data_IF_762918369297
#
_entry.id   IF_762918369297
#
_cell.length_a   1.000
_cell.length_b   1.000
_cell.length_c   1.000
_cell.angle_alpha   90.00
_cell.angle_beta   90.00
_cell.angle_gamma   90.00
#
_symmetry.space_group_name_H-M   'P 1'
#
loop_
_entity.id
_entity.type
_entity.pdbx_description
1 polymer ?
#
# COMPACT_ATOMS: atom_id res chain seq x y z
N UNK A 1 -9.13 6.74 -35.44
CA UNK A 1 -8.47 7.75 -34.43
C UNK A 1 -9.18 7.11 -33.05
N UNK A 2 -8.29 6.81 -32.55
CA UNK A 2 -8.88 5.96 -31.06
C UNK A 2 -9.00 6.78 -29.92
N UNK A 3 -10.49 7.26 -29.76
CA UNK A 3 -10.43 8.23 -28.22
C UNK A 3 -9.73 7.45 -27.09
N UNK A 4 -9.02 8.19 -26.28
CA UNK A 4 -8.12 8.32 -25.38
C UNK A 4 -9.28 7.99 -24.13
N UNK A 5 -9.50 6.71 -23.81
CA UNK A 5 -10.31 6.77 -22.18
C UNK A 5 -9.35 7.16 -21.65
N UNK A 6 -10.10 8.51 -20.87
CA UNK A 6 -9.92 8.83 -19.93
C UNK A 6 -9.96 8.30 -18.81
N UNK A 7 -9.14 7.69 -18.20
CA UNK A 7 -9.24 6.34 -17.07
C UNK A 7 -9.11 7.65 -15.79
N UNK A 8 -10.46 7.79 -15.39
CA UNK A 8 -10.85 8.41 -13.92
C UNK A 8 -9.26 8.21 -13.00
N UNK A 9 -9.07 9.14 -12.21
CA UNK A 9 -7.57 8.79 -11.48
C UNK A 9 -8.16 8.08 -10.27
N UNK A 10 -7.41 7.59 -9.85
CA UNK A 10 -7.48 6.01 -8.76
C UNK A 10 -7.73 7.61 -7.16
N UNK A 11 -8.59 6.49 -6.56
CA UNK A 11 -9.43 7.54 -5.94
C UNK A 11 -9.07 8.35 -4.43
N UNK A 12 -7.84 8.09 -4.29
CA UNK A 12 -6.82 8.56 -3.61
C UNK A 12 -6.35 9.63 -4.24
N UNK A 13 -5.78 9.64 -5.47
CA UNK A 13 -5.40 10.85 -6.19
C UNK A 13 -6.55 11.77 -6.51
N UNK A 14 -7.94 11.33 -6.84
CA UNK A 14 -8.66 13.24 -6.74
C UNK A 14 -8.97 13.52 -6.18
N UNK A 15 -9.08 12.87 -4.52
CA UNK A 15 -9.40 13.37 -3.54
C UNK A 15 -8.15 14.39 -3.36
N UNK A 16 -6.98 13.92 -3.50
CA UNK A 16 -5.80 14.76 -3.19
C UNK A 16 -5.73 15.74 -4.27
N UNK A 17 -5.87 15.96 -5.25
CA UNK A 17 -6.23 17.17 -6.29
C UNK A 17 -7.29 17.99 -6.08
N UNK A 18 -8.57 17.01 -5.11
CA UNK A 18 -9.63 18.26 -4.78
C UNK A 18 -9.19 18.81 -3.62
N UNK A 19 -8.32 18.46 -2.36
CA UNK A 19 -8.04 19.36 -1.86
C UNK A 19 -6.75 20.02 -1.91
N UNK A 20 -6.13 19.91 -3.11
CA UNK A 20 -5.33 20.76 -3.25
C UNK A 20 -3.26 20.56 -2.80
N UNK A 21 -3.56 19.42 -2.83
CA UNK A 21 -2.82 18.02 -1.87
C UNK A 21 -1.36 17.48 -2.92
N UNK A 22 -0.06 18.11 -2.60
CA UNK A 22 0.68 17.38 -3.90
C UNK A 22 1.01 15.63 -3.90
N UNK A 23 0.88 15.52 -5.31
CA UNK A 23 0.94 14.07 -5.88
C UNK A 23 2.15 13.98 -6.52
N UNK A 24 2.25 12.80 -6.10
CA UNK A 24 3.71 12.26 -6.61
C UNK A 24 3.44 10.75 -6.89
N UNK A 25 4.08 10.65 -8.38
CA UNK A 25 3.54 9.70 -9.32
C UNK A 25 4.89 8.70 -9.18
N UNK A 26 4.94 7.36 -8.93
CA UNK A 26 5.72 6.76 -9.56
C UNK A 26 6.41 6.24 -10.65
N UNK A 27 7.81 6.92 -11.07
CA UNK A 27 8.11 6.52 -12.27
C UNK A 27 7.88 5.15 -12.77
N UNK A 28 7.83 5.07 -14.14
CA UNK A 28 7.58 3.92 -15.23
C UNK A 28 8.98 3.22 -15.12
N UNK A 29 10.05 3.85 -14.68
CA UNK A 29 11.11 2.67 -14.57
C UNK A 29 11.13 1.99 -13.59
N UNK A 30 10.60 1.83 -12.60
CA UNK A 30 10.18 1.03 -10.83
C UNK A 30 9.09 -0.27 -11.13
N UNK A 31 8.71 -0.07 -12.45
CA UNK A 31 8.03 -1.36 -12.74
C UNK A 31 9.24 -2.66 -13.44
N UNK A 32 10.34 -2.41 -13.72
CA UNK A 32 10.57 -2.93 -14.54
C UNK A 32 12.59 -3.43 -13.81
N UNK A 33 11.90 -3.79 -12.58
CA UNK A 33 13.08 -5.37 -12.34
C UNK A 33 12.78 -6.38 -12.86
N UNK A 34 13.24 -6.92 -13.99
CA UNK A 34 13.34 -7.44 -15.08
C UNK A 34 14.37 -8.98 -14.12
N UNK A 35 13.32 -9.90 -13.85
CA UNK A 35 14.18 -11.09 -13.44
C UNK A 35 15.09 -11.63 -14.69
N UNK A 36 16.28 -11.24 -14.54
CA UNK A 36 17.39 -12.02 -15.53
C UNK A 36 17.47 -13.27 -14.65
N UNK A 37 16.88 -14.10 -14.67
CA UNK A 37 17.46 -15.70 -14.86
C UNK A 37 15.90 -16.18 -15.07
N UNK A 38 15.55 -16.98 -15.72
CA UNK A 38 14.24 -17.87 -16.59
C UNK A 38 14.69 -19.27 -16.40
N UNK A 39 14.38 -19.66 -15.13
CA UNK A 39 13.75 -21.22 -15.20
C UNK A 39 12.37 -21.23 -15.77
N UNK A 40 11.60 -22.50 -16.19
CA UNK A 40 10.17 -21.65 -16.93
C UNK A 40 9.38 -22.23 -16.07
N UNK A 41 9.45 -22.55 -14.75
CA UNK A 41 8.63 -22.37 -13.69
C UNK A 41 7.84 -20.96 -12.81
N UNK A 42 8.71 -19.84 -13.07
CA UNK A 42 8.69 -18.72 -12.51
C UNK A 42 8.32 -17.95 -13.12
N UNK A 43 7.04 -17.76 -13.82
CA UNK A 43 6.07 -17.18 -14.90
C UNK A 43 5.46 -16.47 -14.03
N UNK A 44 5.43 -15.35 -13.86
CA UNK A 44 4.65 -14.40 -13.17
C UNK A 44 4.85 -14.17 -11.25
N UNK A 45 5.54 -13.39 -11.24
CA UNK A 45 5.90 -12.26 -9.68
C UNK A 45 6.49 -11.18 -10.31
N UNK A 46 6.51 -10.38 -11.20
CA UNK A 46 6.59 -9.15 -11.24
C UNK A 46 6.53 -7.89 -9.77
N UNK A 47 7.57 -8.01 -8.94
CA UNK A 47 7.15 -7.56 -7.63
C UNK A 47 7.53 -5.93 -7.88
N UNK A 48 6.62 -4.86 -7.87
CA UNK A 48 6.79 -3.59 -7.96
C UNK A 48 7.72 -3.09 -6.90
N UNK A 49 8.83 -2.74 -6.83
CA UNK A 49 9.41 -2.11 -5.71
C UNK A 49 10.22 -0.92 -5.53
N UNK A 50 10.20 0.04 -5.13
CA UNK A 50 10.62 1.29 -4.32
C UNK A 50 12.06 1.30 -4.56
N UNK A 51 12.94 0.25 -4.71
CA UNK A 51 14.16 0.63 -4.36
C UNK A 51 14.81 1.63 -4.91
N UNK A 52 14.97 2.14 -6.19
CA UNK A 52 15.59 2.98 -7.23
C UNK A 52 14.48 4.57 -6.95
N UNK A 53 13.13 4.75 -6.33
CA UNK A 53 12.89 5.91 -5.92
C UNK A 53 13.39 6.68 -5.26
N UNK A 54 13.60 7.35 -5.54
CA UNK A 54 14.30 8.69 -4.71
C UNK A 54 12.72 9.62 -3.98
N UNK A 55 12.27 9.64 -3.03
CA UNK A 55 11.28 10.02 -2.11
C UNK A 55 11.42 11.40 -2.93
N UNK A 56 10.36 12.26 -3.68
CA UNK A 56 10.49 13.55 -4.32
C UNK A 56 11.00 14.75 -3.13
N UNK A 57 11.35 15.82 -3.42
CA UNK A 57 12.15 16.75 -2.64
C UNK A 57 10.95 17.48 -1.70
N UNK A 58 11.13 17.68 -0.90
CA UNK A 58 9.66 18.54 -0.30
C UNK A 58 10.14 19.44 0.48
N UNK A 59 9.20 20.95 0.97
CA UNK A 59 10.35 21.90 1.38
C UNK A 59 10.49 21.83 2.82
N UNK A 60 9.86 20.43 3.34
CA UNK A 60 10.83 20.25 4.73
C UNK A 60 10.18 18.94 4.90
N UNK A 61 11.37 18.49 5.47
CA UNK A 61 11.43 16.65 5.53
C UNK A 61 10.15 16.46 6.39
N UNK A 62 9.77 14.96 5.62
CA UNK A 62 8.68 14.17 6.46
C UNK A 62 9.41 13.25 7.68
N UNK A 63 8.70 13.30 8.72
CA UNK A 63 9.24 12.96 9.51
C UNK A 63 8.40 11.49 9.72
N UNK A 64 7.02 11.37 9.21
CA UNK A 64 6.21 10.18 9.58
C UNK A 64 5.71 9.32 8.04
N UNK A 65 5.08 8.22 7.45
CA UNK A 65 5.04 7.83 6.26
C UNK A 65 3.79 7.15 6.26
N UNK A 66 2.92 7.32 5.98
CA UNK A 66 1.82 6.64 6.52
C UNK A 66 1.38 5.59 5.08
N UNK A 67 0.80 4.44 5.28
CA UNK A 67 1.20 3.55 3.96
C UNK A 67 -0.69 2.86 3.99
N UNK A 68 -1.34 3.09 3.25
CA UNK A 68 -2.75 2.30 3.08
C UNK A 68 -2.99 1.57 1.80
N UNK A 69 -3.14 0.60 1.87
CA UNK A 69 -3.54 -0.39 0.75
C UNK A 69 -2.80 -0.19 -0.78
N UNK A 70 -1.11 -0.28 -0.25
CA UNK A 70 -0.41 0.53 -1.48
C UNK A 70 0.09 -0.50 -1.79
N UNK A 71 -0.04 -0.51 -2.86
CA UNK A 71 1.02 -1.89 -4.19
C UNK A 71 2.27 -2.18 -4.24
N UNK A 72 2.86 -1.26 -3.87
CA UNK A 72 4.55 -1.69 -3.97
C UNK A 72 5.00 -2.23 -2.18
N UNK A 73 6.44 -3.08 -2.35
CA UNK A 73 7.46 -2.94 -1.51
C UNK A 73 7.82 -1.87 -1.78
N UNK A 74 7.68 -1.45 -0.22
CA UNK A 74 8.78 -0.01 0.82
C UNK A 74 9.77 -1.19 1.16
N UNK A 75 11.18 -0.32 1.29
CA UNK A 75 12.63 -1.02 0.94
C UNK A 75 12.87 -0.35 2.39
N UNK A 76 13.90 -1.07 3.29
CA UNK A 76 14.61 -0.17 4.51
C UNK A 76 14.68 0.94 4.67
N UNK A 77 15.37 1.75 3.41
CA UNK A 77 16.47 2.99 3.25
C UNK A 77 15.23 4.05 3.25
N UNK A 78 14.39 3.82 3.13
CA UNK A 78 13.72 4.90 2.87
C UNK A 78 11.99 5.48 3.62
N UNK A 79 11.81 5.31 4.83
CA UNK A 79 11.16 5.70 6.03
C UNK A 79 11.63 5.21 7.19
N UNK A 80 11.21 6.21 8.00
CA UNK A 80 11.34 5.79 9.58
C UNK A 80 10.69 5.20 10.45
N UNK A 81 9.38 5.48 10.18
CA UNK A 81 7.85 4.66 10.50
C UNK A 81 7.27 3.79 9.56
N UNK A 82 6.49 3.12 9.23
CA UNK A 82 4.90 2.26 8.72
C UNK A 82 4.04 2.21 9.78
N UNK A 83 3.27 2.78 9.71
CA UNK A 83 2.11 2.08 9.75
C UNK A 83 1.24 1.47 8.66
N UNK A 84 1.24 -0.02 9.05
CA UNK A 84 0.50 -0.70 7.26
C UNK A 84 -1.02 -1.32 8.06
N UNK A 85 -1.99 -0.79 7.95
CA UNK A 85 -3.48 -1.40 7.88
C UNK A 85 -3.37 -2.10 6.77
N UNK A 86 -3.49 -3.58 6.92
CA UNK A 86 -4.08 -4.50 6.53
C UNK A 86 -5.07 -5.44 6.99
N UNK A 87 -6.32 -4.95 6.09
CA UNK A 87 -7.43 -5.94 6.47
C UNK A 87 -7.54 -6.56 5.66
N UNK A 88 -7.96 -8.20 5.89
CA UNK A 88 -8.29 -9.34 4.91
C UNK A 88 -9.55 -10.05 5.34
N UNK A 89 -10.52 -9.39 3.91
CA UNK A 89 -11.89 -10.12 4.62
C UNK A 89 -12.29 -11.48 3.96
N UNK A 90 -12.89 -12.02 4.28
CA UNK A 90 -13.79 -13.57 4.07
C UNK A 90 -15.08 -13.16 2.86
N UNK A 91 -15.25 -13.55 2.11
CA UNK A 91 -16.05 -13.13 1.15
C UNK A 91 -17.47 -13.07 0.99
N UNK A 92 -18.09 -13.57 2.45
CA UNK A 92 -19.91 -13.73 2.42
C UNK A 92 -20.33 -12.89 2.69
N UNK A 93 -19.93 -11.61 3.64
CA UNK A 93 -20.84 -10.14 3.87
C UNK A 93 -20.01 -9.00 3.75
N UNK A 94 -19.42 -8.51 2.70
CA UNK A 94 -18.40 -7.64 2.27
C UNK A 94 -18.61 -6.43 2.27
N UNK A 95 -19.89 -5.49 1.99
CA UNK A 95 -19.99 -4.29 1.98
C UNK A 95 -19.45 -3.36 3.42
N UNK A 96 -20.51 -4.50 4.81
CA UNK A 96 -20.43 -3.97 5.71
C UNK A 96 -19.05 -3.57 6.53
N UNK A 97 -18.72 -4.93 6.35
CA UNK A 97 -17.03 -5.07 6.81
C UNK A 97 -15.73 -4.06 6.44
N UNK A 98 -16.36 -3.92 5.10
CA UNK A 98 -14.99 -3.22 4.93
C UNK A 98 -14.79 -1.69 5.16
N UNK A 99 -16.72 -1.55 5.18
CA UNK A 99 -16.81 -0.32 5.47
C UNK A 99 -16.61 0.73 7.18
N UNK A 100 -16.94 -0.43 7.74
CA UNK A 100 -16.88 -0.54 9.23
C UNK A 100 -15.29 -0.87 9.45
N UNK A 101 -14.12 -1.50 8.42
CA UNK A 101 -13.03 -1.70 9.00
C UNK A 101 -12.14 -0.33 7.85
N UNK A 102 -12.42 0.54 7.03
CA UNK A 102 -11.96 1.95 6.67
C UNK A 102 -12.56 2.76 7.72
N UNK A 103 -13.57 3.14 8.30
CA UNK A 103 -13.64 4.15 9.68
C UNK A 103 -12.92 4.05 10.70
N UNK A 104 -12.78 2.53 11.42
CA UNK A 104 -12.15 2.54 12.52
C UNK A 104 -10.45 2.18 12.00
N UNK A 105 -9.66 1.76 10.99
CA UNK A 105 -9.01 1.99 10.11
C UNK A 105 -8.66 3.49 10.55
N UNK A 106 -9.04 5.06 10.33
CA UNK A 106 -8.77 5.39 9.99
C UNK A 106 -8.78 6.54 10.99
N UNK A 107 -9.24 5.83 12.05
CA UNK A 107 -9.28 6.61 13.43
C UNK A 107 -8.34 6.15 14.39
N UNK A 108 -8.16 4.67 13.93
CA UNK A 108 -7.05 4.49 14.36
C UNK A 108 -5.39 4.92 14.45
N UNK A 109 -5.60 5.20 13.19
CA UNK A 109 -4.39 5.77 11.99
C UNK A 109 -4.11 7.43 13.30
N UNK A 110 -5.19 7.97 13.60
CA UNK A 110 -5.18 9.40 13.68
C UNK A 110 -4.71 8.95 15.67
N UNK A 111 -5.38 8.56 16.24
CA UNK A 111 -5.11 8.14 17.33
C UNK A 111 -3.45 7.18 17.65
N UNK A 112 -2.69 6.71 16.44
CA UNK A 112 -1.55 6.51 16.78
C UNK A 112 -0.84 7.37 16.61
N UNK A 113 -0.82 8.52 15.51
CA UNK A 113 0.08 9.42 15.49
C UNK A 113 -0.39 10.62 16.37
N UNK A 114 -1.02 10.52 16.94
CA UNK A 114 -1.47 11.70 18.34
C UNK A 114 -0.09 11.55 19.34
N UNK A 115 0.04 10.00 19.41
CA UNK A 115 0.70 9.28 20.47
C UNK A 115 1.96 8.23 20.33
N UNK A 116 2.64 8.89 19.26
CA UNK A 116 3.57 8.07 18.41
C UNK A 116 4.57 7.55 19.38
N UNK A 117 5.35 8.36 20.10
CA UNK A 117 6.31 7.87 20.76
C UNK A 117 5.99 6.75 21.85
N UNK A 118 4.49 7.01 22.81
CA UNK A 118 4.09 5.88 23.62
C UNK A 118 4.02 4.85 22.86
N UNK A 119 3.13 4.97 22.01
CA UNK A 119 2.44 3.28 20.95
C UNK A 119 3.55 3.09 20.87
N UNK A 120 4.48 3.70 20.28
CA UNK A 120 6.11 2.84 19.95
C UNK A 120 6.87 1.94 21.28
N UNK A 121 6.95 2.86 22.45
CA UNK A 121 7.40 2.18 22.98
C UNK A 121 6.27 0.17 23.73
N UNK A 122 5.34 0.83 23.55
CA UNK A 122 3.69 -0.24 23.83
C UNK A 122 4.03 -1.36 22.57
N UNK A 123 4.77 -1.37 21.65
CA UNK A 123 4.59 -1.92 20.60
C UNK A 123 4.58 -3.44 20.86
N UNK A 124 3.64 -4.20 20.59
CA UNK A 124 4.11 -5.75 20.64
C UNK A 124 4.71 -6.08 19.39
N UNK A 125 5.79 -6.97 20.33
CA UNK A 125 6.19 -7.76 19.08
C UNK A 125 4.88 -9.29 18.48
N UNK A 126 5.17 -9.65 17.06
CA UNK A 126 4.21 -10.73 16.39
C UNK A 126 4.66 -11.82 16.78
N UNK A 127 3.82 -12.98 17.29
CA UNK A 127 3.81 -14.40 17.79
C UNK A 127 3.44 -14.82 16.53
N UNK A 128 4.80 -15.42 15.97
CA UNK A 128 5.04 -16.21 14.62
C UNK A 128 4.42 -17.48 14.89
N UNK A 129 3.79 -18.28 15.87
CA UNK A 129 3.02 -19.66 16.45
C UNK A 129 1.53 -19.29 15.93
N UNK A 130 1.14 -18.36 15.89
CA UNK A 130 -0.25 -18.29 16.03
C UNK A 130 -0.98 -16.84 14.66
N UNK A 131 0.69 -16.48 14.14
CA UNK A 131 0.57 -15.96 12.36
C UNK A 131 -0.25 -16.55 11.28
N UNK A 132 -1.38 -16.14 10.91
CA UNK A 132 -1.77 -17.03 10.03
C UNK A 132 -1.49 -15.98 8.16
N UNK A 133 -1.66 -16.67 6.86
CA UNK A 133 -1.50 -16.08 5.83
C UNK A 133 -2.69 -16.00 5.03
N UNK A 134 -3.35 -14.79 4.53
CA UNK A 134 -4.66 -14.44 3.80
C UNK A 134 -3.98 -14.34 2.38
N UNK A 135 -3.96 -15.80 1.31
CA UNK A 135 -3.76 -15.54 -0.05
C UNK A 135 -4.56 -14.89 -0.61
N UNK A 136 -4.20 -14.48 -2.10
CA UNK A 136 -5.28 -13.41 -2.73
C UNK A 136 -6.07 -14.43 -3.55
N UNK A 137 -7.07 -13.70 -3.36
CA UNK A 137 -8.51 -14.17 -4.08
C UNK A 137 -7.90 -14.14 -5.44
N UNK A 138 -8.07 -15.23 -6.06
CA UNK A 138 -7.64 -16.10 -7.66
C UNK A 138 -8.57 -15.45 -8.42
N UNK A 139 -9.03 -14.72 -9.35
CA UNK A 139 -10.21 -15.05 -10.56
C UNK A 139 -10.26 -16.33 -10.72
N UNK A 140 -11.29 -17.17 -10.01
CA UNK A 140 -11.79 -18.41 -11.44
C UNK A 140 -12.10 -17.60 -12.22
N UNK A 141 -11.39 -18.18 -13.48
CA UNK A 141 -11.91 -18.14 -15.44
C UNK A 141 -13.15 -19.33 -15.46
N UNK A 142 -14.45 -18.52 -15.14
CA UNK A 142 -15.83 -19.53 -15.42
C UNK A 142 -15.16 -19.85 -16.99
N UNK A 143 -15.03 -21.65 -17.58
CA UNK A 143 -14.99 -21.87 -18.83
C UNK A 143 -16.31 -21.92 -19.10
#
# INVERSE_FOLDING_TARGET
>A
MGKARHKAPVPVKAFALEHNLVVHHIPDNVYAIHSLHITSECYHRRRKSLKDWAMPPSAAPFDIGVVVSFGYFIVRNDVTCHIIIEYTTHPTHNYSLSAHLAEEGAECVVQVLQDLDEKKKHAVVQDHAVASTAPKIKREVER
#
